data_IF_634537032092
#
_entry.id   IF_634537032092
#
_cell.length_a   1.000
_cell.length_b   1.000
_cell.length_c   1.000
_cell.angle_alpha   90.00
_cell.angle_beta   90.00
_cell.angle_gamma   90.00
#
_symmetry.space_group_name_H-M   'P 1'
#
loop_
_entity.id
_entity.type
_entity.pdbx_description
1 polymer ?
#
# COMPACT_ATOMS: atom_id res chain seq x y z
N UNK A 1 -13.02 8.42 43.92
CA UNK A 1 -13.61 7.44 43.33
C UNK A 1 -14.26 8.05 42.34
N UNK A 2 -14.26 8.58 41.02
CA UNK A 2 -15.27 9.00 40.04
C UNK A 2 -14.66 8.01 39.02
N UNK A 3 -15.57 6.97 38.85
CA UNK A 3 -15.55 6.26 37.75
C UNK A 3 -15.78 6.75 36.54
N UNK A 4 -14.70 6.77 35.86
CA UNK A 4 -14.99 7.82 34.30
C UNK A 4 -16.16 6.86 33.22
N UNK A 5 -17.41 7.07 33.12
CA UNK A 5 -18.02 6.08 32.30
C UNK A 5 -17.14 6.42 30.84
N UNK A 6 -17.08 4.94 30.70
CA UNK A 6 -15.96 4.70 29.11
C UNK A 6 -17.81 4.71 28.41
N UNK A 7 -17.89 5.31 27.50
CA UNK A 7 -18.93 5.71 26.66
C UNK A 7 -18.63 4.67 25.48
N UNK A 8 -19.75 3.66 25.96
CA UNK A 8 -19.31 2.41 24.60
C UNK A 8 -19.58 3.34 23.40
N UNK A 9 -18.78 3.17 22.52
CA UNK A 9 -18.97 3.35 21.38
C UNK A 9 -19.54 2.61 20.62
N UNK A 10 -20.41 2.73 19.89
CA UNK A 10 -21.57 2.05 19.56
C UNK A 10 -20.53 1.10 17.97
N UNK A 11 -20.45 0.23 18.27
CA UNK A 11 -19.93 -0.51 17.50
C UNK A 11 -20.61 -0.45 15.94
N UNK A 12 -19.49 0.63 15.55
CA UNK A 12 -20.07 0.53 14.00
C UNK A 12 -19.78 -0.16 13.11
N UNK A 13 -20.65 -0.83 12.83
CA UNK A 13 -20.55 -1.80 11.28
C UNK A 13 -19.99 -1.63 10.37
N UNK A 14 -18.91 -2.38 10.63
CA UNK A 14 -17.71 -2.47 9.25
C UNK A 14 -17.58 -3.23 8.27
N UNK A 15 -17.92 -2.69 6.83
CA UNK A 15 -17.73 -3.25 5.57
C UNK A 15 -16.48 -3.25 5.34
N UNK A 16 -15.85 -4.77 4.44
CA UNK A 16 -14.68 -4.95 3.71
C UNK A 16 -14.94 -5.33 1.80
N UNK A 17 -14.55 -4.69 0.84
CA UNK A 17 -15.11 -4.70 -0.35
C UNK A 17 -13.62 -5.32 -0.87
N UNK A 18 -13.57 -6.41 -1.75
CA UNK A 18 -12.03 -7.06 -2.03
C UNK A 18 -11.32 -7.72 -0.66
N UNK A 19 -11.44 -8.85 -0.96
CA UNK A 19 -11.05 -10.03 0.34
C UNK A 19 -9.55 -10.61 -0.33
N UNK A 20 -9.22 -9.74 -0.72
CA UNK A 20 -7.83 -10.22 -1.09
C UNK A 20 -6.71 -10.54 -0.22
N UNK A 21 -5.29 -10.50 -0.38
CA UNK A 21 -4.09 -10.50 0.81
C UNK A 21 -4.19 -9.32 2.08
N UNK A 22 -4.70 -7.88 1.18
CA UNK A 22 -4.90 -6.79 2.05
C UNK A 22 -6.00 -6.62 2.82
N UNK A 23 -7.46 -7.00 2.32
CA UNK A 23 -8.81 -7.02 2.93
C UNK A 23 -8.97 -8.31 3.84
N UNK A 24 -8.41 -9.41 3.57
CA UNK A 24 -8.41 -10.83 4.22
C UNK A 24 -7.94 -10.08 5.80
N UNK A 25 -6.48 -9.93 5.64
CA UNK A 25 -5.62 -9.35 6.65
C UNK A 25 -6.52 -8.60 7.63
N UNK A 26 -7.30 -7.60 6.91
CA UNK A 26 -7.64 -6.80 7.83
C UNK A 26 -8.94 -6.78 8.22
N UNK A 27 -9.18 -8.50 7.72
CA UNK A 27 -11.09 -8.64 8.40
C UNK A 27 -10.35 -9.51 9.53
N UNK A 28 -9.28 -10.09 9.90
CA UNK A 28 -8.89 -10.76 11.33
C UNK A 28 -8.87 -10.24 12.19
N UNK A 29 -8.96 -8.54 11.82
CA UNK A 29 -8.81 -7.34 12.64
C UNK A 29 -9.74 -7.04 13.77
N UNK A 30 -11.25 -7.43 12.82
CA UNK A 30 -12.29 -6.65 13.10
C UNK A 30 -13.27 -8.02 13.65
N UNK A 31 -14.03 -7.57 14.57
CA UNK A 31 -14.92 -8.62 15.04
C UNK A 31 -16.50 -8.99 14.40
N UNK A 32 -16.19 -9.36 13.14
CA UNK A 32 -17.63 -10.20 12.46
C UNK A 32 -17.64 -9.33 11.63
N UNK A 33 -16.71 -8.59 10.47
CA UNK A 33 -17.02 -7.31 9.54
C UNK A 33 -17.84 -8.30 8.44
N UNK A 34 -18.74 -7.61 7.43
CA UNK A 34 -19.46 -7.73 6.37
C UNK A 34 -18.53 -7.61 5.69
N UNK A 35 -18.28 -8.81 5.01
CA UNK A 35 -17.55 -8.85 4.02
C UNK A 35 -18.01 -9.24 2.30
N UNK A 36 -17.40 -8.52 1.46
CA UNK A 36 -17.76 -8.67 -0.04
C UNK A 36 -17.07 -9.03 -1.17
N UNK A 37 -16.98 -9.59 -1.58
CA UNK A 37 -16.43 -9.78 -3.01
C UNK A 37 -16.78 -10.89 -3.73
N UNK A 38 -17.29 -10.05 -4.93
CA UNK A 38 -17.98 -10.76 -6.33
C UNK A 38 -17.12 -11.66 -6.59
N UNK A 39 -15.75 -11.89 -6.98
CA UNK A 39 -14.99 -12.72 -7.62
C UNK A 39 -15.17 -13.57 -7.10
N UNK A 40 -14.81 -13.53 -5.27
CA UNK A 40 -14.87 -14.92 -4.68
C UNK A 40 -16.41 -15.43 -4.07
N UNK A 41 -17.70 -14.64 -4.64
CA UNK A 41 -18.85 -15.02 -4.44
C UNK A 41 -18.97 -15.55 -3.16
N UNK A 42 -18.71 -13.67 -2.32
CA UNK A 42 -18.76 -13.28 -0.91
C UNK A 42 -19.27 -12.50 -0.63
N UNK A 43 -19.87 -12.41 0.18
CA UNK A 43 -21.78 -11.52 0.64
C UNK A 43 -22.24 -11.11 -0.27
N UNK A 44 -23.12 -9.82 0.24
CA UNK A 44 -24.35 -9.14 -1.14
C UNK A 44 -24.28 -7.53 -0.87
N UNK A 45 -24.22 -7.19 -2.03
CA UNK A 45 -24.81 -5.62 -2.01
C UNK A 45 -25.55 -5.22 -0.91
N UNK A 46 -26.30 -6.26 -0.34
CA UNK A 46 -27.72 -5.61 0.53
C UNK A 46 -27.06 -5.40 1.85
N UNK A 47 -26.72 -6.97 1.94
CA UNK A 47 -25.53 -6.80 3.64
C UNK A 47 -24.55 -5.84 3.71
N UNK A 48 -23.60 -5.43 2.39
CA UNK A 48 -22.48 -4.48 2.66
C UNK A 48 -23.35 -2.91 3.30
N UNK A 49 -24.57 -3.01 2.52
CA UNK A 49 -24.86 -1.54 2.68
C UNK A 49 -25.30 -1.02 4.20
N UNK A 50 -25.28 -2.49 4.90
CA UNK A 50 -25.89 -2.01 6.00
C UNK A 50 -24.72 -1.57 7.35
N UNK A 51 -23.57 -1.73 6.48
CA UNK A 51 -22.24 -1.19 7.36
C UNK A 51 -22.63 0.27 7.31
N UNK A 52 -21.40 0.82 8.62
CA UNK A 52 -21.41 2.22 8.17
C UNK A 52 -20.26 2.62 7.38
N UNK A 53 -19.19 2.13 8.15
CA UNK A 53 -17.77 2.26 7.47
C UNK A 53 -17.29 1.15 7.12
N UNK A 54 -16.81 1.32 5.31
CA UNK A 54 -16.86 0.42 4.34
C UNK A 54 -14.46 0.57 3.98
N UNK A 55 -14.21 0.11 4.25
CA UNK A 55 -12.87 -0.37 3.67
C UNK A 55 -12.87 -1.16 1.61
N UNK A 56 -12.33 0.18 0.80
CA UNK A 56 -12.01 -0.31 -0.23
C UNK A 56 -10.58 -1.05 -0.23
N UNK A 57 -10.61 -2.74 -0.76
CA UNK A 57 -9.33 -3.06 -0.31
C UNK A 57 -9.24 -3.83 -2.07
N UNK A 58 -9.81 -3.34 -2.90
CA UNK A 58 -9.73 -3.67 -4.29
C UNK A 58 -8.67 -3.62 -5.11
N UNK A 59 -8.26 -4.72 -6.30
CA UNK A 59 -6.83 -3.96 -7.03
C UNK A 59 -6.96 -3.19 -7.83
N UNK A 60 -5.94 -2.73 -8.08
CA UNK A 60 -5.37 -1.35 -8.88
C UNK A 60 -4.47 -1.58 -9.69
N UNK A 61 -4.60 -2.23 -10.71
CA UNK A 61 -3.57 -2.86 -11.85
C UNK A 61 -3.15 -1.82 -12.64
N UNK A 62 -1.84 -1.63 -12.63
CA UNK A 62 -1.34 -0.40 -13.65
C UNK A 62 -1.54 -0.57 -14.89
N UNK A 63 -1.89 0.17 -15.60
CA UNK A 63 -2.31 0.55 -17.26
C UNK A 63 -0.89 1.18 -17.91
N UNK A 64 -0.57 0.52 -18.52
CA UNK A 64 0.82 0.94 -19.23
C UNK A 64 0.47 1.50 -20.36
N UNK A 65 -0.98 1.39 -21.34
CA UNK A 65 -1.42 2.27 -22.41
C UNK A 65 -1.80 3.36 -22.00
N UNK A 66 -2.79 3.44 -20.86
CA UNK A 66 -3.37 4.83 -19.95
C UNK A 66 -2.46 5.57 -19.78
N UNK A 67 -1.53 5.23 -18.47
CA UNK A 67 -1.11 5.87 -17.62
C UNK A 67 -1.33 5.78 -16.48
N UNK A 68 -0.78 4.99 -15.49
CA UNK A 68 -0.95 5.78 -14.29
C UNK A 68 -2.13 3.85 -13.87
N UNK A 69 -2.42 4.23 -12.78
CA UNK A 69 -3.63 2.58 -12.27
C UNK A 69 -4.99 3.10 -12.85
N UNK A 70 -5.27 1.65 -13.46
CA UNK A 70 -7.21 1.38 -13.41
C UNK A 70 -7.95 1.27 -12.20
N UNK A 71 -8.26 2.59 -11.59
CA UNK A 71 -9.49 2.51 -11.28
C UNK A 71 -11.06 2.53 -11.31
N UNK A 72 -11.02 1.59 -12.38
CA UNK A 72 -12.11 1.32 -12.72
C UNK A 72 -13.28 0.32 -11.33
N UNK A 73 -12.51 -0.56 -10.75
CA UNK A 73 -13.07 -1.80 -10.20
C UNK A 73 -12.78 -1.10 -8.52
N UNK A 74 -12.33 0.77 -8.17
CA UNK A 74 -12.26 1.40 -7.44
C UNK A 74 -13.80 2.21 -7.40
N UNK A 75 -13.84 2.51 -8.19
CA UNK A 75 -15.13 3.33 -9.19
C UNK A 75 -16.44 2.42 -8.97
N UNK A 76 -16.23 1.38 -9.42
CA UNK A 76 -17.48 0.51 -9.17
C UNK A 76 -17.52 -0.15 -7.75
N UNK A 77 -16.78 0.04 -6.91
CA UNK A 77 -17.06 -0.22 -5.79
C UNK A 77 -17.82 0.92 -5.41
N UNK A 78 -17.53 2.43 -5.35
CA UNK A 78 -17.93 3.80 -5.06
C UNK A 78 -20.05 3.37 -5.49
N UNK A 79 -20.01 2.93 -6.95
CA UNK A 79 -21.52 3.03 -6.99
C UNK A 79 -22.50 1.89 -6.74
N UNK A 80 -21.81 0.74 -6.30
CA UNK A 80 -22.75 0.01 -5.11
C UNK A 80 -23.14 0.34 -3.96
N UNK A 81 -22.30 1.63 -3.34
CA UNK A 81 -22.85 1.96 -2.14
C UNK A 81 -23.58 2.87 -2.27
N UNK A 82 -24.93 3.03 -1.10
CA UNK A 82 -25.99 3.43 -1.12
C UNK A 82 -26.44 4.58 0.17
N UNK A 83 -26.72 5.72 0.42
CA UNK A 83 -26.87 6.33 1.21
C UNK A 83 -25.69 7.66 1.68
N UNK A 84 -25.48 7.59 2.83
CA UNK A 84 -24.21 8.10 3.62
C UNK A 84 -23.25 7.01 4.11
N UNK A 85 -22.02 7.17 3.61
CA UNK A 85 -21.07 6.32 4.38
C UNK A 85 -19.50 6.64 4.59
N UNK A 86 -19.08 6.13 5.46
CA UNK A 86 -17.66 6.23 5.62
C UNK A 86 -16.84 5.57 4.72
N UNK A 87 -16.35 5.69 3.55
CA UNK A 87 -15.44 5.59 2.73
C UNK A 87 -13.78 5.29 2.97
N UNK A 88 -13.28 4.07 3.27
CA UNK A 88 -11.56 3.70 3.28
C UNK A 88 -11.14 3.36 2.00
N UNK A 89 -10.63 4.32 1.55
CA UNK A 89 -9.74 3.86 0.38
C UNK A 89 -8.34 3.06 1.16
N UNK A 90 -8.42 1.64 1.07
CA UNK A 90 -7.27 1.14 1.50
C UNK A 90 -6.15 0.36 0.50
N UNK A 91 -6.75 0.10 -1.40
CA UNK A 91 -5.78 -0.16 -2.43
C UNK A 91 -5.10 1.02 -2.26
N UNK A 92 -3.65 0.62 -3.13
CA UNK A 92 -2.88 1.69 -3.72
C UNK A 92 -3.32 2.11 -4.56
N UNK A 93 -3.62 3.97 -4.61
CA UNK A 93 -3.64 4.92 -5.84
C UNK A 93 -2.83 5.97 -5.44
N UNK A 94 -2.74 6.74 -6.98
CA UNK A 94 -1.80 8.00 -6.79
C UNK A 94 -2.67 8.92 -5.89
N UNK A 95 -1.51 9.61 -5.40
CA UNK A 95 -1.73 10.92 -4.57
C UNK A 95 -2.93 12.07 -5.55
N UNK A 96 -3.49 12.61 -4.91
CA UNK A 96 -5.22 13.15 -5.08
C UNK A 96 -6.29 12.67 -5.43
N UNK A 97 -6.16 11.03 -5.50
CA UNK A 97 -7.30 10.31 -5.71
C UNK A 97 -8.42 10.08 -4.78
N UNK A 98 -7.99 10.04 -3.83
CA UNK A 98 -8.84 10.51 -2.45
C UNK A 98 -9.44 11.32 -2.56
N UNK A 99 -8.93 12.88 -3.09
CA UNK A 99 -9.75 13.83 -3.16
C UNK A 99 -10.86 13.85 -4.38
N UNK A 100 -10.14 13.42 -5.31
CA UNK A 100 -11.10 12.78 -6.53
C UNK A 100 -12.16 12.11 -6.18
N UNK A 101 -11.86 11.17 -6.10
CA UNK A 101 -13.40 10.38 -5.08
C UNK A 101 -14.21 10.99 -4.25
N UNK A 102 -13.68 12.12 -3.49
CA UNK A 102 -14.51 12.44 -2.36
C UNK A 102 -15.27 13.58 -3.30
N UNK A 103 -15.17 14.57 -4.03
CA UNK A 103 -15.65 15.44 -5.41
C UNK A 103 -16.40 14.48 -6.01
N UNK A 104 -16.01 13.64 -7.03
CA UNK A 104 -17.50 12.59 -7.16
C UNK A 104 -18.39 12.19 -6.20
N UNK A 105 -17.88 11.57 -5.42
CA UNK A 105 -18.96 11.09 -4.76
C UNK A 105 -19.34 11.83 -3.03
N UNK A 106 -19.94 13.04 -2.89
CA UNK A 106 -20.02 14.12 -1.96
C UNK A 106 -20.87 13.66 -1.16
N UNK A 107 -21.67 12.82 -0.85
CA UNK A 107 -22.54 11.84 0.07
C UNK A 107 -21.77 11.45 1.01
N UNK A 108 -20.76 10.93 0.54
CA UNK A 108 -19.77 10.02 1.65
C UNK A 108 -18.99 10.85 1.73
N UNK A 109 -17.82 10.17 3.06
CA UNK A 109 -16.91 10.86 3.85
C UNK A 109 -15.79 9.35 2.91
N UNK A 110 -14.74 10.50 2.19
CA UNK A 110 -13.85 9.64 1.76
C UNK A 110 -12.40 9.79 2.16
N UNK A 111 -11.30 8.91 2.97
CA UNK A 111 -10.31 8.45 3.75
C UNK A 111 -9.99 7.62 3.23
N UNK A 112 -8.64 7.65 3.15
CA UNK A 112 -7.56 6.70 2.57
C UNK A 112 -6.06 6.12 3.83
N UNK A 113 -6.52 4.57 3.81
CA UNK A 113 -5.79 4.15 5.25
C UNK A 113 -4.15 3.12 4.17
N UNK A 114 -3.24 3.53 4.23
CA UNK A 114 -2.08 2.97 3.32
C UNK A 114 -1.70 2.08 4.15
N UNK A 115 -1.42 0.49 3.17
CA UNK A 115 -0.86 -0.93 3.82
C UNK A 115 0.34 -0.93 3.84
N UNK A 116 1.03 -1.38 4.52
CA UNK A 116 2.70 -1.42 4.75
C UNK A 116 3.25 -2.91 4.88
N UNK A 117 2.11 -4.25 3.97
CA UNK A 117 2.67 -5.33 4.56
C UNK A 117 3.74 -5.69 3.88
N UNK A 118 4.25 -7.01 4.27
CA UNK A 118 5.01 -7.63 3.39
C UNK A 118 4.12 -8.61 2.93
N UNK A 119 4.84 -9.31 1.71
CA UNK A 119 3.03 -10.27 1.20
C UNK A 119 3.62 -11.79 2.33
N UNK A 120 4.71 -12.15 2.77
CA UNK A 120 5.21 -13.39 3.47
C UNK A 120 4.36 -13.40 5.02
N UNK A 121 3.99 -11.88 5.25
CA UNK A 121 3.68 -11.62 6.85
C UNK A 121 2.86 -10.67 6.76
N UNK A 122 1.90 -10.74 6.06
CA UNK A 122 1.02 -9.76 5.49
C UNK A 122 -0.58 -10.05 6.86
N UNK A 123 -0.59 -10.95 7.81
CA UNK A 123 -1.87 -11.16 8.81
C UNK A 123 -0.64 -10.18 9.88
N UNK A 124 -0.04 -11.01 9.97
CA UNK A 124 1.45 -10.30 11.35
C UNK A 124 1.53 -8.64 11.08
N UNK A 125 1.82 -8.31 10.11
CA UNK A 125 2.03 -6.74 9.80
C UNK A 125 0.32 -5.82 10.10
N UNK A 126 -0.28 -6.88 9.22
CA UNK A 126 -1.80 -5.98 9.77
C UNK A 126 -1.95 -5.93 11.08
N UNK A 127 -2.18 -6.88 12.22
CA UNK A 127 -2.31 -6.73 13.40
C UNK A 127 -1.35 -6.29 14.54
N UNK A 128 0.00 -6.24 14.11
CA UNK A 128 1.06 -5.65 14.25
C UNK A 128 2.05 -4.59 13.56
N UNK A 129 1.09 -3.35 12.77
CA UNK A 129 2.20 -2.56 12.12
C UNK A 129 2.81 -1.88 12.58
N UNK A 130 3.83 -1.28 12.41
CA UNK A 130 4.73 -0.33 12.75
C UNK A 130 4.16 0.78 12.58
N UNK A 131 3.34 1.13 11.72
CA UNK A 131 2.64 2.19 11.84
C UNK A 131 1.32 2.63 11.36
N UNK A 132 0.29 3.41 11.64
CA UNK A 132 -0.82 3.96 10.98
C UNK A 132 -0.94 4.84 10.58
N UNK A 133 -1.77 5.14 9.36
CA UNK A 133 -2.04 6.19 8.95
C UNK A 133 -3.29 6.68 8.34
N UNK A 134 -3.93 7.58 8.59
CA UNK A 134 -5.13 7.88 8.62
C UNK A 134 -5.16 9.12 7.15
N UNK A 135 -5.30 9.37 5.97
CA UNK A 135 -5.62 10.28 5.36
C UNK A 135 -6.58 10.31 5.52
N UNK A 136 -7.14 12.09 5.22
CA UNK A 136 -8.62 13.23 5.08
C UNK A 136 -8.70 13.66 4.00
N UNK A 137 -10.05 14.02 3.24
CA UNK A 137 -10.03 15.18 2.54
C UNK A 137 -11.36 16.48 3.71
N UNK A 138 -10.97 17.42 3.12
CA UNK A 138 -11.75 18.47 4.13
C UNK A 138 -13.26 17.98 4.97
N UNK A 139 -13.80 17.40 3.99
CA UNK A 139 -14.75 16.67 4.32
C UNK A 139 -15.22 15.41 5.07
N UNK A 140 -13.97 14.33 5.39
CA UNK A 140 -13.60 13.53 6.20
C UNK A 140 -13.43 13.68 7.24
N UNK A 141 -12.24 15.19 7.64
CA UNK A 141 -11.66 15.23 8.69
C UNK A 141 -12.14 15.13 9.56
N UNK A 142 -13.12 15.66 10.48
CA UNK A 142 -13.70 14.93 11.35
C UNK A 142 -14.45 13.38 11.72
N UNK A 143 -14.16 12.40 10.69
CA UNK A 143 -14.31 10.72 11.21
C UNK A 143 -13.00 10.49 11.22
N UNK A 144 -11.48 11.43 10.94
CA UNK A 144 -10.40 10.70 10.60
C UNK A 144 -9.94 10.06 11.88
N UNK A 145 -9.96 10.91 13.25
CA UNK A 145 -9.75 10.23 14.24
C UNK A 145 -10.82 9.02 14.50
N UNK A 146 -11.67 9.01 14.32
CA UNK A 146 -12.81 7.70 14.49
C UNK A 146 -12.19 6.73 13.89
N UNK A 147 -11.66 6.35 12.49
CA UNK A 147 -11.39 5.46 11.90
C UNK A 147 -10.12 5.18 12.46
N UNK A 148 -8.81 5.88 12.92
CA UNK A 148 -7.67 5.82 13.35
C UNK A 148 -8.36 4.61 14.95
N UNK A 149 -9.12 4.59 15.32
CA UNK A 149 -9.51 4.21 17.02
C UNK A 149 -9.69 2.93 16.37
N UNK A 150 -10.60 2.16 15.05
CA UNK A 150 -10.51 1.42 14.91
C UNK A 150 -9.94 0.62 14.16
N UNK A 151 -8.61 1.00 13.80
CA UNK A 151 -7.48 0.01 13.69
C UNK A 151 -6.67 -0.57 14.69
N UNK A 152 -6.01 -1.54 14.00
CA UNK A 152 -4.83 -1.91 15.32
C UNK A 152 -4.00 -0.73 15.72
N UNK A 153 -3.59 -0.50 17.13
CA UNK A 153 -2.47 0.72 17.22
C UNK A 153 -0.96 -0.28 16.78
N UNK A 154 -0.19 0.98 16.37
CA UNK A 154 0.72 1.36 16.22
C UNK A 154 2.01 1.99 16.99
N UNK A 155 3.02 1.94 17.21
CA UNK A 155 4.10 2.73 17.38
C UNK A 155 3.99 4.26 17.16
N UNK A 156 3.55 4.67 15.95
CA UNK A 156 3.60 5.55 15.32
C UNK A 156 1.89 5.82 14.57
N UNK A 157 1.34 6.57 14.88
CA UNK A 157 -0.07 6.91 14.34
C UNK A 157 -0.40 8.17 13.95
N UNK A 158 -0.63 8.49 12.83
CA UNK A 158 -0.92 10.02 12.20
C UNK A 158 -2.14 9.86 11.41
N UNK A 159 -2.71 11.19 11.94
CA UNK A 159 -4.12 11.66 10.87
C UNK A 159 -3.22 12.94 9.92
N UNK A 160 -3.49 12.95 8.87
CA UNK A 160 -2.86 13.63 7.73
C UNK A 160 -3.84 14.29 6.39
N UNK A 161 -3.55 14.99 6.31
CA UNK A 161 -4.75 14.94 4.53
C UNK A 161 -3.98 13.72 3.25
N UNK A 162 -5.24 13.30 2.59
CA UNK A 162 -5.18 12.10 2.03
C UNK A 162 -3.90 12.07 0.79
N UNK A 163 -3.71 13.45 0.17
CA UNK A 163 -2.42 13.47 -0.83
C UNK A 163 -0.99 13.41 0.39
N UNK A 164 -1.29 13.69 1.37
CA UNK A 164 0.15 13.44 2.13
C UNK A 164 -0.07 11.64 2.56
N UNK A 165 -0.74 10.98 3.04
CA UNK A 165 -0.75 9.39 3.34
C UNK A 165 -0.56 9.33 2.31
N UNK A 166 -1.47 9.36 0.70
CA UNK A 166 -0.56 8.21 -0.31
C UNK A 166 0.86 8.70 -0.53
N UNK A 167 1.41 9.53 -0.52
CA UNK A 167 2.74 9.81 -0.89
C UNK A 167 3.39 9.23 0.16
N UNK A 168 3.39 9.06 1.71
CA UNK A 168 3.60 8.44 2.28
C UNK A 168 4.10 6.52 1.36
N UNK A 169 3.11 6.17 1.33
CA UNK A 169 3.22 4.82 0.48
C UNK A 169 3.65 4.74 -0.60
N UNK A 170 4.35 5.70 -1.90
CA UNK A 170 5.24 5.73 -2.45
C UNK A 170 6.76 6.07 -2.67
N UNK A 171 6.48 6.97 -1.32
CA UNK A 171 7.74 6.90 -0.18
C UNK A 171 8.46 5.96 -0.29
N UNK A 172 7.87 4.97 0.34
CA UNK A 172 7.96 3.43 1.50
C UNK A 172 8.68 2.71 0.06
N UNK A 173 7.62 2.50 -0.75
CA UNK A 173 8.10 1.53 -2.06
C UNK A 173 9.06 1.76 -3.38
N UNK A 174 8.94 3.12 -3.44
CA UNK A 174 10.17 3.55 -4.26
C UNK A 174 11.87 3.72 -3.88
N UNK A 175 11.53 4.18 -2.69
CA UNK A 175 12.78 3.60 -1.63
C UNK A 175 13.49 2.06 -1.66
N UNK A 176 12.39 1.10 -1.44
CA UNK A 176 12.40 -0.22 -1.31
C UNK A 176 13.12 -0.55 -2.59
N UNK A 177 12.69 0.19 -3.92
CA UNK A 177 13.01 0.00 -4.88
C UNK A 177 14.61 0.62 -5.63
N UNK A 178 14.74 1.89 -5.38
CA UNK A 178 16.43 1.97 -5.35
C UNK A 178 17.48 1.45 -4.57
N UNK A 179 16.69 0.86 -2.81
CA UNK A 179 17.80 0.05 -2.23
C UNK A 179 18.37 -1.30 -3.56
N UNK A 180 16.74 -1.83 -3.44
CA UNK A 180 17.46 -3.52 -4.25
C UNK A 180 18.52 -3.01 -5.10
N UNK A 181 18.47 -2.24 -5.91
CA UNK A 181 19.23 -1.86 -7.56
C UNK A 181 20.43 -1.42 -6.94
N UNK A 182 20.36 -0.60 -5.58
CA UNK A 182 21.98 -0.42 -5.02
C UNK A 182 22.40 -1.46 -4.32
N UNK A 183 21.50 -2.10 -3.80
CA UNK A 183 22.29 -3.58 -3.43
C UNK A 183 22.98 -4.29 -4.78
N UNK A 184 22.46 -4.21 -5.69
CA UNK A 184 22.57 -5.15 -6.60
C UNK A 184 24.07 -5.12 -7.52
N UNK A 185 24.11 -3.84 -7.88
CA UNK A 185 25.40 -3.35 -7.80
C UNK A 185 26.66 -3.07 -7.27
N UNK A 186 26.16 -3.09 -5.82
CA UNK A 186 27.64 -3.38 -4.62
C UNK A 186 27.97 -4.53 -5.13
N UNK A 187 26.88 -5.54 -5.03
CA UNK A 187 26.83 -7.16 -4.88
C UNK A 187 27.89 -7.35 -6.54
N UNK A 188 27.59 -6.16 -7.60
CA UNK A 188 28.75 -6.85 -8.80
C UNK A 188 29.91 -6.34 -8.09
N UNK A 189 30.19 -5.34 -7.80
CA UNK A 189 31.39 -4.81 -7.23
C UNK A 189 32.28 -5.51 -6.63
N UNK A 190 31.64 -6.27 -5.19
CA UNK A 190 32.39 -7.38 -4.73
C UNK A 190 32.21 -8.19 -5.31
N UNK A 191 31.99 -9.36 -6.46
CA UNK A 191 32.03 -9.83 -7.23
C UNK A 191 33.38 -9.70 -7.83
N UNK A 192 33.42 -8.70 -8.79
CA UNK A 192 34.43 -7.99 -9.54
C UNK A 192 36.08 -8.19 -8.78
N UNK A 193 35.68 -7.65 -7.23
CA UNK A 193 37.19 -7.42 -6.04
C UNK A 193 37.14 -8.71 -5.86
N UNK A 194 36.63 -9.77 -6.33
CA UNK A 194 36.48 -10.86 -4.94
C UNK A 194 36.28 -11.06 -3.40
N UNK A 195 35.24 -10.27 -3.53
CA UNK A 195 35.01 -10.05 -1.82
C UNK A 195 33.83 -10.40 -1.40
N UNK A 196 33.75 -10.88 -0.79
CA UNK A 196 32.13 -11.79 -0.13
C UNK A 196 31.14 -10.69 0.20
N UNK A 197 29.89 -10.65 -0.86
CA UNK A 197 29.13 -9.54 -0.50
C UNK A 197 28.64 -9.96 0.69
N UNK A 198 27.95 -10.77 1.50
CA UNK A 198 26.87 -11.47 2.56
C UNK A 198 28.06 -10.53 3.53
N UNK A 199 29.47 -10.93 4.03
CA UNK A 199 30.09 -10.22 4.81
C UNK A 199 30.32 -8.67 4.87
N UNK A 200 29.87 -7.84 3.51
CA UNK A 200 30.03 -6.50 2.97
C UNK A 200 28.31 -6.38 4.01
N UNK A 201 27.15 -6.88 2.84
CA UNK A 201 25.97 -6.73 3.68
C UNK A 201 25.77 -6.29 5.04
N UNK A 202 26.17 -7.58 5.70
CA UNK A 202 26.32 -7.71 7.27
C UNK A 202 26.67 -6.83 8.11
N UNK A 203 27.74 -6.37 7.79
CA UNK A 203 28.48 -5.16 8.02
C UNK A 203 27.73 -4.03 8.21
N UNK A 204 27.31 -3.65 6.84
CA UNK A 204 26.30 -2.28 6.19
C UNK A 204 25.34 -2.18 7.36
N UNK A 205 24.53 -3.32 7.14
CA UNK A 205 23.08 -3.60 7.74
C UNK A 205 23.37 -3.29 9.11
N UNK A 206 24.04 -3.62 10.30
CA UNK A 206 24.56 -3.48 11.60
C UNK A 206 24.27 -2.08 11.97
N UNK A 207 24.52 -0.48 10.67
CA UNK A 207 24.22 0.62 10.87
C UNK A 207 22.67 0.57 10.63
N UNK A 208 21.72 0.78 11.87
CA UNK A 208 20.02 1.41 11.82
C UNK A 208 19.89 1.94 11.13
N UNK A 209 20.54 3.00 10.25
CA UNK A 209 20.15 3.72 9.17
C UNK A 209 20.23 3.20 8.05
N UNK A 210 20.71 2.35 7.57
CA UNK A 210 20.96 1.41 6.11
C UNK A 210 19.95 0.04 6.45
N UNK A 211 19.68 -0.22 7.65
CA UNK A 211 18.96 -1.48 8.09
C UNK A 211 19.02 -2.95 7.15
N UNK A 212 18.38 -4.13 7.34
CA UNK A 212 18.73 -4.83 7.14
C UNK A 212 17.76 -5.40 5.78
N UNK A 213 16.45 -4.76 5.51
CA UNK A 213 15.58 -5.07 4.46
C UNK A 213 16.17 -5.09 3.23
N UNK A 214 15.54 -5.47 2.24
CA UNK A 214 15.94 -5.18 0.67
C UNK A 214 17.58 -5.24 0.19
N UNK A 215 18.34 -5.71 1.01
CA UNK A 215 19.82 -6.09 0.90
C UNK A 215 19.79 -7.25 -0.14
N UNK A 216 18.79 -8.21 0.39
CA UNK A 216 18.93 -9.43 -0.62
C UNK A 216 19.36 -9.22 -1.98
N UNK A 217 20.31 -10.06 -2.91
CA UNK A 217 20.73 -10.36 -4.41
C UNK A 217 19.27 -10.95 -4.76
N UNK A 218 19.45 -12.19 -4.40
CA UNK A 218 18.34 -13.13 -5.47
C UNK A 218 17.31 -13.44 -4.35
N UNK A 219 15.88 -12.84 -5.10
CA UNK A 219 14.87 -13.47 -4.78
C UNK A 219 13.51 -13.81 -5.20
N UNK A 220 13.00 -15.34 -5.22
CA UNK A 220 12.92 -16.08 -5.74
C UNK A 220 13.38 -16.43 -7.52
N UNK A 221 14.75 -16.58 -7.01
CA UNK A 221 15.57 -17.05 -7.61
C UNK A 221 16.16 -15.91 -9.44
N UNK A 222 15.74 -14.72 -9.08
CA UNK A 222 16.24 -13.63 -9.92
C UNK A 222 16.31 -12.52 -8.92
N UNK A 223 17.33 -11.81 -9.51
CA UNK A 223 18.10 -10.46 -9.37
C UNK A 223 16.75 -9.42 -9.75
N UNK A 224 16.86 -8.21 -8.82
CA UNK A 224 16.43 -7.38 -8.89
C UNK A 224 15.10 -7.26 -8.05
N UNK A 225 13.99 -5.94 -8.40
CA UNK A 225 12.91 -5.90 -7.72
C UNK A 225 12.21 -6.78 -8.75
N UNK A 226 10.87 -7.34 -8.19
CA UNK A 226 10.21 -7.95 -9.04
C UNK A 226 8.63 -7.69 -8.01
N UNK A 227 7.53 -8.45 -8.25
CA UNK A 227 6.53 -9.34 -7.89
C UNK A 227 5.60 -8.02 -8.08
N UNK A 228 4.61 -7.97 -7.50
CA UNK A 228 2.99 -7.33 -8.01
C UNK A 228 3.31 -5.47 -7.30
N UNK A 229 3.63 -5.26 -6.35
CA UNK A 229 3.73 -3.49 -5.95
C UNK A 229 5.18 -2.70 -6.31
N UNK A 230 6.49 -3.19 -6.05
CA UNK A 230 7.68 -2.59 -6.46
C UNK A 230 7.47 -2.05 -8.04
N UNK A 231 7.51 -2.46 -9.03
CA UNK A 231 7.64 -2.56 -10.25
C UNK A 231 5.98 -1.03 -10.58
N UNK A 232 5.21 -1.63 -10.47
CA UNK A 232 3.99 -0.92 -10.19
C UNK A 232 3.83 0.26 -9.82
N UNK A 233 4.43 0.53 -8.51
CA UNK A 233 4.57 1.70 -7.81
C UNK A 233 5.34 2.87 -8.09
N UNK A 234 6.63 2.11 -8.81
CA UNK A 234 7.94 3.07 -9.40
C UNK A 234 7.31 3.83 -10.31
N UNK A 235 7.10 2.86 -11.67
CA UNK A 235 6.47 3.10 -13.11
C UNK A 235 5.31 4.08 -12.27
N UNK A 236 3.96 3.91 -12.18
CA UNK A 236 3.07 5.21 -11.47
C UNK A 236 3.54 6.29 -11.23
N UNK A 237 4.64 6.16 -10.03
CA UNK A 237 5.00 7.83 -9.85
C UNK A 237 5.62 8.18 -10.74
N UNK A 238 6.62 7.13 -11.72
CA UNK A 238 7.59 8.14 -12.76
C UNK A 238 6.08 8.67 -13.70
N UNK A 239 5.33 8.15 -14.07
CA UNK A 239 4.58 8.73 -14.81
C UNK A 239 3.70 10.26 -14.13
N UNK A 240 3.48 10.05 -13.18
CA UNK A 240 2.82 10.96 -12.52
C UNK A 240 3.78 12.51 -12.45
N UNK A 241 4.88 12.01 -11.96
CA UNK A 241 5.76 13.31 -11.73
C UNK A 241 5.79 13.88 -13.46
N UNK A 242 6.16 12.70 -14.37
CA UNK A 242 6.23 13.07 -16.04
C UNK A 242 4.60 14.55 -16.05
N UNK A 243 4.15 13.93 -16.09
CA UNK A 243 2.75 14.38 -16.03
C UNK A 243 2.60 15.39 -15.29
N UNK A 244 3.32 15.50 -14.20
CA UNK A 244 3.46 17.07 -13.29
C UNK A 244 4.82 18.28 -13.73
N UNK A 245 5.39 17.41 -14.84
CA UNK A 245 6.99 18.34 -15.12
C UNK A 245 7.76 17.87 -14.72
N UNK A 246 7.83 17.32 -13.25
CA UNK A 246 8.45 16.71 -11.82
C UNK A 246 9.41 15.30 -13.07
N UNK A 247 11.04 15.71 -12.69
CA UNK A 247 11.94 14.74 -13.41
C UNK A 247 12.30 13.71 -12.37
N UNK A 248 11.94 12.22 -12.17
CA UNK A 248 12.53 11.40 -11.25
C UNK A 248 13.76 10.85 -11.32
N UNK A 249 14.69 11.40 -11.85
CA UNK A 249 15.12 10.87 -12.45
C UNK A 249 16.40 9.87 -12.05
N UNK A 250 16.21 9.56 -10.73
CA UNK A 250 16.86 8.63 -9.68
C UNK A 250 16.11 7.51 -9.99
N UNK A 251 14.50 7.23 -10.14
CA UNK A 251 13.68 6.21 -10.27
C UNK A 251 13.52 5.43 -11.33
N UNK A 252 14.32 6.66 -12.50
CA UNK A 252 13.81 6.22 -13.72
C UNK A 252 15.29 5.45 -14.40
N UNK A 253 16.24 5.92 -13.60
CA UNK A 253 17.42 5.03 -13.97
C UNK A 253 17.12 3.92 -13.05
N UNK A 254 17.11 3.65 -11.68
CA UNK A 254 16.77 2.81 -10.83
C UNK A 254 15.38 1.57 -11.76
N UNK A 255 15.05 2.00 -12.41
CA UNK A 255 13.60 1.18 -13.38
C UNK A 255 14.35 0.71 -14.41
N UNK A 256 14.83 1.64 -15.21
CA UNK A 256 16.24 0.93 -16.14
C UNK A 256 16.97 -0.23 -15.44
N UNK A 257 17.62 -0.05 -14.43
CA UNK A 257 19.03 -0.90 -14.06
C UNK A 257 18.21 -2.65 -13.88
N UNK A 258 16.82 -2.10 -12.93
CA UNK A 258 16.13 -3.49 -12.46
C UNK A 258 15.90 -4.48 -13.65
N UNK A 259 15.71 -3.02 -14.88
CA UNK A 259 14.79 -4.21 -16.10
C UNK A 259 16.39 -4.91 -16.30
N UNK A 260 17.29 -4.59 -16.65
CA UNK A 260 19.00 -4.91 -17.26
C UNK A 260 18.75 -6.53 -16.17
N UNK A 261 18.69 -6.23 -14.99
CA UNK A 261 19.56 -7.71 -14.45
C UNK A 261 17.92 -8.23 -13.99
N UNK A 262 16.49 -8.24 -14.35
CA UNK A 262 15.61 -9.35 -14.62
C UNK A 262 16.10 -10.01 -16.10
N UNK A 263 16.43 -8.97 -16.91
CA UNK A 263 16.50 -10.21 -18.38
C UNK A 263 17.69 -10.55 -18.39
N UNK A 264 18.45 -10.23 -17.17
CA UNK A 264 19.71 -11.30 -17.57
C UNK A 264 19.51 -12.25 -16.48
N UNK A 265 18.84 -12.38 -15.68
CA UNK A 265 18.58 -13.53 -14.64
C UNK A 265 17.43 -14.55 -15.85
N UNK A 266 16.85 -13.92 -16.31
CA UNK A 266 15.37 -15.01 -17.33
C UNK A 266 16.77 -15.58 -17.60
N UNK A 267 17.84 -14.73 -18.70
CA UNK A 267 18.56 -15.43 -20.02
C UNK A 267 19.65 -16.79 -18.76
N UNK A 268 19.87 -16.21 -17.80
CA UNK A 268 21.01 -17.40 -17.37
C UNK A 268 19.91 -19.07 -16.62
N UNK A 269 18.16 -18.34 -16.65
CA UNK A 269 17.90 -19.83 -15.94
C UNK A 269 17.10 -20.34 -17.15
N UNK A 270 17.39 -20.03 -18.51
CA UNK A 270 17.15 -20.84 -20.01
C UNK A 270 18.16 -21.44 -19.93
N UNK A 271 19.50 -21.22 -19.76
CA UNK A 271 20.47 -21.88 -19.75
C UNK A 271 21.03 -23.59 -19.07
#
# INVERSE_FOLDING_TARGET
MTGGNKTLVSMKKIGIMGVGMVGGALAKTFTSPILYDPYKKLGSKEELNTAESIFICVPTPYDEVKGGFDLSIVEESFKLLEGSKVVIIKSTVLPGTTEYFQKKYPQHKVLFNPEFLTESSADQDMCYPDRQIVGYTKESFTVAGDIMQLLPLAPFERVMPAGEAEMVKYFGNTWFSVKVVFANQMYDMCTALGIDYDAVKEGAAADKRIGRTHLEIFHKGYRGYGGKCLPKDTRALIQKARALGVSLKLLEVTEEINNDLRAASERERDR
#
